data_IF_463996839448
#
_entry.id   IF_463996839448
#
_cell.length_a   1.000
_cell.length_b   1.000
_cell.length_c   1.000
_cell.angle_alpha   90.00
_cell.angle_beta   90.00
_cell.angle_gamma   90.00
#
_symmetry.space_group_name_H-M   'P 1'
#
loop_
_entity.id
_entity.type
_entity.pdbx_description
1 polymer ?
#
# COMPACT_ATOMS: atom_id res chain seq x y z
N UNK A 1 -26.51 46.39 8.06
CA UNK A 1 -26.31 45.77 7.01
C UNK A 1 -24.83 44.87 6.77
N UNK A 2 -24.91 44.03 8.15
CA UNK A 2 -23.70 43.17 8.51
C UNK A 2 -23.98 41.34 9.08
N UNK A 3 -25.34 41.52 8.43
CA UNK A 3 -25.74 39.80 8.95
C UNK A 3 -25.02 38.40 7.71
N UNK A 4 -24.75 39.07 6.67
CA UNK A 4 -25.06 38.46 5.56
C UNK A 4 -23.54 37.56 4.75
N UNK A 5 -22.27 38.08 5.68
CA UNK A 5 -21.13 38.19 5.46
C UNK A 5 -20.83 37.04 6.33
N UNK A 6 -20.93 36.56 7.45
CA UNK A 6 -20.81 34.98 8.08
C UNK A 6 -21.25 34.06 7.22
N UNK A 7 -22.19 34.14 6.83
CA UNK A 7 -22.77 32.24 6.17
C UNK A 7 -21.93 31.96 4.54
N UNK A 8 -21.40 32.66 4.12
CA UNK A 8 -20.56 32.64 3.16
C UNK A 8 -18.94 31.69 3.22
N UNK A 9 -18.18 32.19 4.90
CA UNK A 9 -17.14 31.57 5.25
C UNK A 9 -17.12 29.95 5.56
N UNK A 10 -18.25 29.74 6.23
CA UNK A 10 -18.09 28.21 6.07
C UNK A 10 -18.92 27.27 5.30
N UNK A 11 -19.04 27.56 4.42
CA UNK A 11 -19.37 26.84 2.73
C UNK A 11 -18.18 26.61 2.36
N UNK A 12 -16.76 27.28 2.19
CA UNK A 12 -15.55 27.03 1.54
C UNK A 12 -14.65 26.50 2.10
N UNK A 13 -14.63 25.89 3.43
CA UNK A 13 -13.94 25.12 3.79
C UNK A 13 -14.17 23.64 4.07
N UNK A 14 -15.29 23.39 3.75
CA UNK A 14 -16.38 22.29 3.34
C UNK A 14 -15.89 21.29 1.81
N UNK A 15 -14.98 22.18 1.13
CA UNK A 15 -14.29 21.92 -0.19
C UNK A 15 -12.95 21.54 -0.19
N UNK A 16 -12.20 21.55 0.77
CA UNK A 16 -10.71 21.22 0.71
C UNK A 16 -10.43 19.76 0.99
N UNK A 17 -11.79 19.02 1.70
CA UNK A 17 -11.72 17.33 2.42
C UNK A 17 -11.87 16.71 0.96
N UNK A 18 -11.97 17.12 -0.43
CA UNK A 18 -11.69 16.33 -1.16
C UNK A 18 -10.26 16.43 -2.25
N UNK A 19 -9.87 15.24 -2.04
CA UNK A 19 -8.55 14.83 -2.66
C UNK A 19 -7.04 15.80 -2.44
N UNK A 20 -6.98 15.56 -1.19
CA UNK A 20 -5.59 15.72 -0.98
C UNK A 20 -4.82 14.24 -1.64
N UNK A 21 -4.51 14.93 -2.90
CA UNK A 21 -3.05 13.85 -3.47
C UNK A 21 -2.09 13.38 -2.30
N UNK A 22 -2.26 12.22 -1.85
CA UNK A 22 -1.22 11.76 -1.25
C UNK A 22 0.42 12.19 -1.71
N UNK A 23 0.54 12.63 -0.09
CA UNK A 23 2.79 13.86 -0.49
C UNK A 23 3.43 12.04 -0.28
N UNK A 24 3.06 11.32 -0.01
CA UNK A 24 4.29 10.21 0.66
C UNK A 24 4.58 9.41 -0.81
N UNK A 25 5.91 9.56 -0.39
CA UNK A 25 6.79 8.79 -1.22
C UNK A 25 7.91 7.61 -0.90
N UNK A 26 7.45 7.00 0.46
CA UNK A 26 8.01 6.02 0.76
C UNK A 26 7.43 5.56 2.17
N UNK A 27 6.92 3.74 2.18
CA UNK A 27 6.64 3.45 3.03
C UNK A 27 6.40 3.78 4.40
N UNK A 28 7.76 4.50 4.92
CA UNK A 28 8.36 4.85 5.97
C UNK A 28 7.40 6.17 6.60
N UNK A 29 7.05 6.63 5.47
CA UNK A 29 6.09 7.99 5.57
C UNK A 29 4.23 7.64 5.38
N UNK A 30 4.57 6.73 5.11
CA UNK A 30 2.94 6.80 5.39
C UNK A 30 3.06 5.81 6.67
N UNK A 31 3.69 5.23 7.48
CA UNK A 31 4.14 4.42 8.61
C UNK A 31 3.49 5.75 9.90
N UNK A 32 4.64 6.59 9.37
CA UNK A 32 4.96 7.78 10.13
C UNK A 32 3.51 8.92 10.12
N UNK A 33 2.60 8.13 9.10
CA UNK A 33 1.29 9.57 9.15
C UNK A 33 0.41 8.55 9.66
N UNK A 34 0.63 7.24 9.93
CA UNK A 34 -0.67 6.16 10.44
C UNK A 34 -1.83 7.13 11.72
N UNK A 35 -2.73 6.25 11.19
CA UNK A 35 -3.55 6.54 12.46
C UNK A 35 -3.09 6.23 13.52
N UNK A 36 -3.79 6.93 14.83
CA UNK A 36 -3.57 6.46 16.37
C UNK A 36 -3.62 5.18 16.11
N UNK A 37 -5.13 4.52 15.90
CA UNK A 37 -5.61 3.39 16.29
C UNK A 37 -4.59 2.09 15.76
N UNK A 38 -3.48 2.59 15.18
CA UNK A 38 -2.49 1.56 14.44
C UNK A 38 -1.09 1.85 14.80
N UNK A 39 -0.80 3.08 15.28
CA UNK A 39 0.62 3.05 15.56
C UNK A 39 1.16 2.72 16.14
N UNK A 40 0.60 1.89 17.52
CA UNK A 40 1.79 0.77 18.71
C UNK A 40 1.36 -0.88 18.07
N UNK A 41 0.54 -0.68 16.35
CA UNK A 41 0.65 -1.94 16.15
C UNK A 41 1.68 -1.86 14.49
N UNK A 42 2.40 -1.27 14.57
CA UNK A 42 3.32 -0.98 13.35
C UNK A 42 3.79 -2.38 12.88
N UNK A 43 4.48 -2.70 13.88
CA UNK A 43 5.48 -4.27 13.54
C UNK A 43 4.88 -5.57 13.76
N UNK A 44 3.25 -5.33 14.26
CA UNK A 44 2.34 -6.45 13.63
C UNK A 44 2.21 -6.30 12.19
N UNK A 45 1.45 -4.81 11.70
CA UNK A 45 1.44 -4.61 10.55
C UNK A 45 2.33 -4.81 8.91
N UNK A 46 4.07 -4.74 9.57
CA UNK A 46 4.74 -5.32 8.72
C UNK A 46 5.37 -6.76 8.82
N UNK A 47 4.52 -7.36 9.47
CA UNK A 47 4.40 -9.03 9.79
C UNK A 47 3.46 -9.53 8.81
N UNK A 48 2.53 -8.50 7.71
CA UNK A 48 1.33 -8.41 6.53
C UNK A 48 0.28 -9.62 7.56
N UNK A 49 0.09 -8.83 8.60
CA UNK A 49 -1.00 -8.97 9.43
C UNK A 49 -2.11 -8.23 8.66
N UNK A 50 -3.37 -9.28 8.31
CA UNK A 50 -4.48 -8.41 7.59
C UNK A 50 -5.51 -8.03 8.73
N UNK A 51 -5.46 -6.37 8.94
CA UNK A 51 -6.47 -5.94 9.49
C UNK A 51 -7.64 -5.11 8.93
N UNK A 52 -8.99 -5.21 9.53
CA UNK A 52 -10.12 -5.03 8.65
C UNK A 52 -10.78 -3.71 9.41
N UNK A 53 -9.93 -2.45 8.66
CA UNK A 53 -11.06 -1.44 9.48
C UNK A 53 -10.25 -0.57 8.89
N UNK A 54 -11.51 0.89 8.41
CA UNK A 54 -10.78 1.90 7.98
C UNK A 54 -9.74 2.88 7.90
N UNK A 55 -8.95 2.94 8.84
CA UNK A 55 -7.87 3.29 9.39
C UNK A 55 -6.67 1.89 8.53
N UNK A 56 -7.17 0.92 8.50
CA UNK A 56 -6.07 0.22 7.73
C UNK A 56 -6.47 0.02 5.94
N UNK A 57 -7.57 0.90 5.54
CA UNK A 57 -8.22 1.04 4.27
C UNK A 57 -7.28 1.98 4.19
N UNK A 58 -7.07 2.83 4.68
CA UNK A 58 -6.68 4.30 4.40
C UNK A 58 -4.75 3.98 4.13
N UNK A 59 -4.53 3.18 5.52
CA UNK A 59 -2.89 3.03 5.42
C UNK A 59 -2.60 2.33 4.17
N UNK A 60 -3.43 1.17 4.03
CA UNK A 60 -3.11 0.14 2.57
C UNK A 60 -2.81 0.49 1.28
N UNK A 61 -4.39 1.56 1.62
CA UNK A 61 -3.77 2.51 0.02
C UNK A 61 -2.67 3.37 -0.37
N UNK A 62 -2.00 3.75 0.85
CA UNK A 62 -0.69 4.61 1.09
C UNK A 62 0.33 3.23 0.50
N UNK A 63 0.67 2.79 1.31
CA UNK A 63 1.32 1.54 1.13
C UNK A 63 1.90 1.11 -0.04
N UNK A 64 0.58 0.53 -0.75
CA UNK A 64 0.40 -0.11 -1.70
C UNK A 64 0.51 0.68 -2.83
N UNK A 65 0.02 2.16 -3.00
CA UNK A 65 0.26 3.43 -3.88
C UNK A 65 1.71 3.47 -4.30
N UNK A 66 2.22 3.77 -3.13
CA UNK A 66 4.03 4.17 -2.56
C UNK A 66 4.70 2.88 -3.85
N UNK A 67 4.17 1.61 -2.95
CA UNK A 67 5.22 0.52 -4.01
C UNK A 67 4.69 0.11 -5.12
N UNK A 68 3.96 0.92 -5.63
CA UNK A 68 3.20 1.16 -6.96
C UNK A 68 2.52 0.06 -7.85
N UNK A 69 1.53 -1.03 -6.89
CA UNK A 69 1.02 -1.71 -7.11
C UNK A 69 -0.84 -1.43 -7.33
N UNK A 70 -1.12 0.03 -6.51
CA UNK A 70 -2.10 0.09 -6.85
C UNK A 70 -2.48 1.72 -7.29
N UNK A 71 -3.64 2.63 -8.18
CA UNK A 71 -3.09 3.63 -8.26
C UNK A 71 -3.75 4.88 -6.95
N UNK A 72 -4.24 5.93 -7.10
CA UNK A 72 -5.10 6.80 -6.45
C UNK A 72 -6.22 6.20 -6.06
N UNK A 73 -7.35 5.46 -6.83
CA UNK A 73 -8.37 4.96 -6.71
C UNK A 73 -8.56 3.91 -5.96
N UNK A 74 -7.10 3.35 -6.14
CA UNK A 74 -7.18 1.30 -5.34
C UNK A 74 -7.11 0.94 -6.43
N UNK A 75 -7.20 1.14 -7.66
CA UNK A 75 -7.14 0.24 -8.62
C UNK A 75 -6.09 -0.45 -8.88
N UNK A 76 -5.55 -1.71 -9.26
CA UNK A 76 -4.37 -2.30 -9.14
C UNK A 76 -4.03 -2.14 -10.94
N UNK A 77 -2.15 -2.21 -10.42
CA UNK A 77 -1.70 -1.59 -11.84
C UNK A 77 -1.20 -3.37 -12.18
N UNK A 78 -1.72 -4.26 -12.53
CA UNK A 78 -1.91 -5.20 -12.51
C UNK A 78 -0.78 -6.04 -13.77
N UNK A 79 0.01 -5.06 -14.50
CA UNK A 79 0.85 -5.15 -15.26
C UNK A 79 2.01 -5.29 -14.55
N UNK A 80 2.75 -4.13 -13.66
CA UNK A 80 3.21 -3.99 -12.89
C UNK A 80 4.01 -4.70 -11.72
N UNK A 81 2.70 -5.05 -11.08
CA UNK A 81 2.57 -6.26 -10.55
C UNK A 81 2.94 -7.51 -11.11
N UNK A 82 2.02 -7.77 -11.87
CA UNK A 82 2.66 -9.58 -12.50
C UNK A 82 4.00 -9.21 -12.48
N UNK A 83 4.84 -8.46 -13.27
CA UNK A 83 6.22 -8.36 -13.63
C UNK A 83 6.84 -8.31 -12.75
N UNK A 84 6.87 -8.22 -11.40
CA UNK A 84 7.35 -7.95 -10.77
C UNK A 84 7.58 -9.36 -9.44
N UNK A 85 6.16 -10.20 -9.44
CA UNK A 85 5.73 -11.41 -8.95
C UNK A 85 6.52 -12.25 -9.78
N UNK A 86 6.39 -11.99 -11.02
CA UNK A 86 7.38 -13.12 -11.85
C UNK A 86 8.65 -12.80 -11.79
N UNK A 87 9.06 -12.02 -11.48
CA UNK A 87 11.06 -11.89 -11.23
C UNK A 87 11.01 -11.97 -9.89
N UNK A 88 10.13 -12.39 -8.80
CA UNK A 88 10.32 -13.04 -7.50
C UNK A 88 10.12 -14.53 -7.79
N UNK A 89 9.29 -14.75 -8.07
CA UNK A 89 9.25 -16.26 -8.51
C UNK A 89 8.41 -16.53 -9.92
N UNK A 90 8.18 -17.26 -10.89
CA UNK A 90 8.27 -17.59 -11.85
C UNK A 90 7.52 -19.03 -11.62
N UNK A 91 7.27 -19.63 -11.22
CA UNK A 91 6.51 -20.85 -11.32
C UNK A 91 4.88 -21.13 -10.29
N UNK A 92 5.03 -19.88 -10.03
CA UNK A 92 3.42 -19.33 -9.23
C UNK A 92 2.52 -18.82 -10.76
N UNK A 93 1.16 -19.11 -11.05
CA UNK A 93 0.00 -18.88 -11.60
C UNK A 93 0.03 -17.42 -11.16
N UNK A 94 0.37 -16.26 -10.87
CA UNK A 94 0.38 -14.80 -10.26
C UNK A 94 -1.12 -14.24 -11.58
N UNK A 95 -0.95 -14.61 -12.21
CA UNK A 95 -2.07 -13.86 -13.10
C UNK A 95 -3.43 -13.78 -12.45
N UNK A 96 -3.58 -15.47 -12.63
CA UNK A 96 -5.23 -15.95 -12.02
C UNK A 96 -5.58 -15.28 -10.46
N UNK A 97 -4.26 -15.45 -9.58
CA UNK A 97 -4.27 -14.62 -8.79
C UNK A 97 -4.57 -13.01 -8.63
N UNK A 98 -3.89 -12.76 -9.35
CA UNK A 98 -4.11 -11.15 -9.40
C UNK A 98 -5.84 -10.85 -9.87
N UNK A 99 -6.09 -11.25 -10.90
CA UNK A 99 -7.45 -11.62 -11.40
C UNK A 99 -8.71 -11.87 -10.46
N UNK A 100 -8.26 -12.63 -9.40
CA UNK A 100 -8.88 -13.05 -8.70
C UNK A 100 -9.20 -11.88 -7.75
N UNK A 101 -8.29 -11.80 -6.65
CA UNK A 101 -8.22 -10.72 -6.22
C UNK A 101 -8.56 -9.12 -6.91
N UNK A 102 -8.52 -8.68 -7.86
CA UNK A 102 -9.20 -7.31 -8.49
C UNK A 102 -10.51 -7.88 -9.02
N UNK A 103 -11.05 -8.69 -8.91
CA UNK A 103 -12.77 -8.87 -8.91
C UNK A 103 -12.86 -8.75 -7.86
N UNK A 104 -12.82 -9.43 -6.46
CA UNK A 104 -12.92 -8.91 -5.10
C UNK A 104 -13.06 -7.49 -5.26
N UNK A 105 -11.73 -6.85 -5.17
CA UNK A 105 -11.70 -5.49 -4.93
C UNK A 105 -12.46 -5.01 -5.72
N UNK A 106 -12.92 -5.09 -6.48
CA UNK A 106 -13.96 -4.00 -7.90
C UNK A 106 -15.33 -4.00 -6.96
N UNK A 107 -15.64 -5.10 -6.32
CA UNK A 107 -17.44 -5.11 -5.30
C UNK A 107 -17.16 -3.82 -4.19
N UNK A 108 -16.19 -3.11 -3.83
CA UNK A 108 -15.71 -2.60 -2.72
C UNK A 108 -16.10 -1.02 -3.32
N UNK A 109 -16.21 0.12 -2.12
CA UNK A 109 -15.60 1.50 -2.67
C UNK A 109 -14.29 1.70 -2.81
N UNK A 110 -13.85 2.72 -3.85
CA UNK A 110 -12.76 2.57 -3.80
C UNK A 110 -11.49 3.70 -2.26
N UNK A 111 -12.43 3.59 -1.31
CA UNK A 111 -11.73 3.90 -0.07
C UNK A 111 -11.16 2.92 0.45
N UNK A 112 -11.46 1.40 -0.13
CA UNK A 112 -11.49 -0.12 0.41
C UNK A 112 -10.57 -0.71 -0.70
N UNK A 113 -10.61 -1.04 -1.77
CA UNK A 113 -9.81 -1.48 -2.69
C UNK A 113 -8.77 -1.84 -2.58
N UNK A 114 -7.89 -1.53 -1.67
CA UNK A 114 -6.45 -1.43 -1.52
C UNK A 114 -6.49 -2.44 -1.01
N UNK A 115 -7.00 -1.98 0.75
CA UNK A 115 -6.96 -3.53 1.65
C UNK A 115 -7.95 -4.56 1.36
N UNK A 116 -8.78 -4.66 0.56
CA UNK A 116 -9.69 -5.76 0.11
C UNK A 116 -8.66 -6.42 -1.05
N UNK A 117 -8.14 -5.71 -1.71
CA UNK A 117 -7.22 -6.61 -2.74
C UNK A 117 -6.03 -7.16 -1.77
N UNK A 118 -5.14 -6.14 -1.07
CA UNK A 118 -4.24 -6.57 -0.10
C UNK A 118 -4.59 -8.19 0.51
N UNK A 119 -5.54 -7.90 1.37
CA UNK A 119 -6.44 -8.97 2.04
C UNK A 119 -6.53 -10.43 1.31
N UNK A 120 -7.10 -10.26 0.58
CA UNK A 120 -7.41 -11.51 -0.87
C UNK A 120 -6.33 -11.85 -0.96
N UNK A 121 -4.98 -11.27 -1.41
CA UNK A 121 -3.98 -11.47 -1.59
C UNK A 121 -2.88 -12.37 -1.48
N UNK A 122 -2.94 -12.03 0.01
CA UNK A 122 -2.75 -12.56 1.25
C UNK A 122 -2.97 -14.11 1.39
N UNK A 123 -4.18 -14.27 0.71
CA UNK A 123 -4.94 -15.87 0.91
C UNK A 123 -4.50 -16.57 -0.36
N UNK A 124 -3.52 -15.96 -1.31
CA UNK A 124 -3.27 -16.55 -2.49
C UNK A 124 -1.99 -17.93 -2.41
N UNK A 125 -2.12 -18.61 -3.43
CA UNK A 125 -0.53 -19.23 -3.43
C UNK A 125 0.37 -18.04 -4.13
N UNK A 126 0.03 -16.57 -4.21
CA UNK A 126 1.25 -16.10 -4.63
C UNK A 126 2.06 -14.82 -3.50
N UNK A 127 1.30 -15.55 -2.06
CA UNK A 127 1.31 -15.08 -1.00
C UNK A 127 3.14 -14.59 -0.73
N UNK A 128 3.89 -15.56 -0.83
CA UNK A 128 5.29 -15.55 -0.55
C UNK A 128 5.65 -14.70 -1.74
N UNK A 129 5.20 -14.60 -2.80
CA UNK A 129 6.50 -13.75 -4.21
C UNK A 129 5.80 -12.47 -3.34
N UNK A 130 4.76 -11.88 -3.31
CA UNK A 130 3.76 -10.79 -2.56
C UNK A 130 4.66 -10.09 -1.94
N UNK A 131 4.29 -10.81 -0.25
CA UNK A 131 5.78 -10.21 0.39
C UNK A 131 7.14 -9.65 -0.03
N UNK A 132 7.41 -10.45 -0.84
CA UNK A 132 8.73 -10.37 -1.36
C UNK A 132 9.13 -9.36 -2.17
N UNK A 133 8.04 -9.08 -2.99
CA UNK A 133 7.20 -8.08 -4.02
C UNK A 133 7.65 -6.52 -3.51
N UNK A 134 6.57 -6.84 -2.34
CA UNK A 134 6.30 -5.14 -1.78
C UNK A 134 7.59 -5.05 -0.72
N UNK A 135 8.17 -5.62 -0.46
CA UNK A 135 9.81 -6.07 0.22
C UNK A 135 10.73 -4.77 -0.79
N UNK A 136 10.68 -5.67 -1.77
CA UNK A 136 11.77 -5.62 -2.81
C UNK A 136 11.25 -3.83 -3.10
N UNK A 137 10.15 -3.15 -3.28
CA UNK A 137 9.69 -2.40 -3.87
C UNK A 137 9.51 -1.47 -2.74
N UNK A 138 9.36 -1.41 -1.63
CA UNK A 138 9.57 -0.22 -0.47
C UNK A 138 11.38 -0.18 -0.50
N UNK A 139 12.12 -0.99 -0.47
CA UNK A 139 13.24 -0.44 -0.70
C UNK A 139 14.16 0.11 -1.96
N UNK A 140 13.38 0.25 -3.37
CA UNK A 140 13.57 0.55 -4.29
C UNK A 140 13.11 2.19 -4.77
N UNK A 141 11.54 2.41 -3.76
CA UNK A 141 11.42 3.47 -3.19
C UNK A 141 12.04 4.32 -1.92
N UNK A 142 12.19 3.89 -1.68
CA UNK A 142 13.44 4.57 -0.19
C UNK A 142 14.77 4.57 -0.96
N UNK A 143 15.45 3.93 -2.21
CA UNK A 143 16.13 4.05 -2.64
C UNK A 143 17.80 3.53 -2.02
N UNK A 144 17.18 2.42 -1.18
CA UNK A 144 18.05 1.46 -0.76
C UNK A 144 18.77 0.46 -1.76
N UNK A 145 17.37 0.62 -3.14
CA UNK A 145 18.48 -1.12 -4.14
C UNK A 145 17.84 -0.08 -5.27
N UNK A 146 18.49 -0.70 -6.25
CA UNK A 146 18.17 0.11 -7.82
C UNK A 146 17.76 -1.06 -8.74
N UNK A 147 16.85 -0.90 -9.48
CA UNK A 147 16.50 -2.34 -10.57
C UNK A 147 17.29 -2.28 -11.66
N UNK A 148 17.86 -2.00 -11.77
CA UNK A 148 19.35 -2.14 -12.40
C UNK A 148 20.22 -3.39 -11.43
N UNK A 149 20.23 -3.25 -10.17
CA UNK A 149 20.89 -4.65 -9.31
C UNK A 149 20.10 -5.33 -9.56
N UNK A 150 21.04 -6.81 -9.95
CA UNK A 150 20.28 -8.40 -9.75
C UNK A 150 20.14 -8.33 -8.59
N UNK A 151 18.67 -9.10 -8.76
CA UNK A 151 17.52 -9.37 -7.60
C UNK A 151 18.41 -10.62 -6.60
N UNK A 152 18.21 -9.97 -5.65
CA UNK A 152 18.77 -11.17 -4.86
C UNK A 152 17.50 -10.95 -3.05
N UNK A 153 17.26 -12.10 -2.78
CA UNK A 153 16.28 -12.37 -1.66
C UNK A 153 16.95 -11.99 -0.65
N UNK A 154 18.21 -12.67 -0.36
CA UNK A 154 19.00 -12.37 0.56
C UNK A 154 19.41 -11.00 1.23
N UNK A 155 19.60 -10.01 -0.13
CA UNK A 155 19.82 -8.87 0.29
C UNK A 155 18.65 -8.19 0.71
N UNK A 156 17.80 -8.43 -0.04
CA UNK A 156 16.18 -7.64 0.09
C UNK A 156 15.57 -8.07 1.67
N UNK A 157 15.74 -9.19 2.15
CA UNK A 157 15.76 -9.79 3.47
C UNK A 157 16.60 -8.97 4.66
N UNK A 158 17.67 -8.90 4.61
CA UNK A 158 18.45 -8.16 5.46
C UNK A 158 18.46 -6.74 5.71
N UNK A 159 18.04 -5.61 4.28
CA UNK A 159 17.86 -4.83 4.53
C UNK A 159 16.57 -4.34 5.16
N UNK A 160 15.21 -5.34 4.92
CA UNK A 160 14.11 -4.92 5.44
C UNK A 160 13.81 -5.01 6.72
N UNK A 161 14.66 -6.09 7.47
CA UNK A 161 15.41 -6.32 8.82
C UNK A 161 15.91 -5.39 9.28
N UNK A 162 16.65 -4.56 8.77
CA UNK A 162 17.34 -3.56 9.14
C UNK A 162 16.62 -2.35 9.45
N UNK A 163 15.41 -1.98 8.56
CA UNK A 163 14.53 -1.08 8.82
C UNK A 163 13.49 -1.74 9.30
N UNK A 164 13.14 -3.10 9.71
CA UNK A 164 12.19 -3.26 10.92
C UNK A 164 13.07 -2.82 12.12
N UNK A 165 14.04 -3.37 12.74
CA UNK A 165 14.49 -2.89 13.93
C UNK A 165 14.92 -1.91 14.15
N UNK A 166 14.78 -0.82 13.51
CA UNK A 166 14.58 0.61 13.75
C UNK A 166 13.17 1.35 14.01
N UNK A 167 12.31 0.15 13.73
CA UNK A 167 10.89 0.73 13.44
C UNK A 167 10.02 -0.02 14.87
N UNK A 168 11.02 -1.15 15.43
CA UNK A 168 10.64 -2.16 15.79
C UNK A 168 11.92 -2.76 16.58
#
# INVERSE_FOLDING_TARGET
MFQKIFLSVGLVWCLMSLGQARQEKTVEECEKNIADSLKDRVCELRQYTPVNSDDMDKHMQCVLEVVGFVNENGGVNESDLLGLLQRVDSGVDHASNIRKCVTEASTVGNGKKANTFYTCFLGTSSLVAFKNAVDYNELLRAGKMRLSDPFDMGRVTALIKEIDDGLC
#
